data_IF_298186302761
#
_entry.id   IF_298186302761
#
_cell.length_a   1.000
_cell.length_b   1.000
_cell.length_c   1.000
_cell.angle_alpha   90.00
_cell.angle_beta   90.00
_cell.angle_gamma   90.00
#
_symmetry.space_group_name_H-M   'P 1'
#
loop_
_entity.id
_entity.type
_entity.pdbx_description
1 polymer ?
#
# COMPACT_ATOMS: atom_id res chain seq x y z
N UNK A 1 48.93 -7.93 -2.15
CA UNK A 1 47.54 -8.73 -1.25
C UNK A 1 46.75 -7.14 -1.12
N UNK A 2 45.91 -6.78 -2.01
CA UNK A 2 45.08 -5.67 -2.12
C UNK A 2 44.14 -5.58 -2.66
N UNK A 3 43.54 -5.96 -3.22
CA UNK A 3 42.08 -6.52 -3.96
C UNK A 3 41.30 -8.33 -3.83
N UNK A 4 42.07 -9.01 -3.61
CA UNK A 4 41.22 -10.23 -3.14
C UNK A 4 40.79 -10.16 -1.53
N UNK A 5 41.29 -8.93 -0.78
CA UNK A 5 41.05 -9.07 0.29
C UNK A 5 39.61 -8.41 0.40
N UNK A 6 39.89 -7.36 0.24
CA UNK A 6 38.62 -6.30 -0.17
C UNK A 6 37.48 -6.89 -1.22
N UNK A 7 37.71 -8.03 -1.73
CA UNK A 7 36.44 -8.78 -2.43
C UNK A 7 36.21 -9.35 -1.35
N UNK A 8 36.90 -10.13 -0.47
CA UNK A 8 36.06 -11.15 0.53
C UNK A 8 35.84 -10.20 1.84
N UNK A 9 36.08 -9.11 2.10
CA UNK A 9 35.43 -8.07 3.13
C UNK A 9 33.86 -7.65 2.50
N UNK A 10 33.81 -7.05 1.01
CA UNK A 10 32.64 -7.09 0.60
C UNK A 10 31.92 -8.25 0.34
N UNK A 11 32.56 -9.60 0.31
CA UNK A 11 31.55 -10.41 0.16
C UNK A 11 31.20 -11.08 1.52
N UNK A 12 31.71 -10.62 2.98
CA UNK A 12 31.79 -10.78 4.13
C UNK A 12 30.25 -10.04 4.17
N UNK A 13 30.64 -8.47 3.82
CA UNK A 13 29.86 -7.55 4.10
C UNK A 13 27.97 -7.84 3.32
N UNK A 14 27.91 -8.43 2.12
CA UNK A 14 27.20 -8.83 1.33
C UNK A 14 26.65 -10.12 2.17
N UNK A 15 27.44 -10.92 2.41
CA UNK A 15 26.96 -12.45 3.13
C UNK A 15 25.97 -11.75 4.00
N UNK A 16 27.08 -10.58 5.15
CA UNK A 16 25.96 -10.22 6.84
C UNK A 16 24.69 -9.47 6.42
N UNK A 17 24.47 -9.36 5.32
CA UNK A 17 23.57 -7.82 4.92
C UNK A 17 22.12 -9.40 4.67
N UNK A 18 22.56 -10.26 3.53
CA UNK A 18 21.69 -11.09 3.36
C UNK A 18 21.72 -12.11 4.22
N UNK A 19 22.27 -12.24 5.28
CA UNK A 19 21.86 -13.05 6.30
C UNK A 19 21.17 -12.57 7.41
N UNK A 20 21.65 -11.03 7.69
CA UNK A 20 20.43 -10.50 8.38
C UNK A 20 19.00 -9.99 7.83
N UNK A 21 18.71 -10.74 6.47
CA UNK A 21 17.46 -10.40 5.86
C UNK A 21 16.30 -11.87 5.65
N UNK A 22 17.21 -12.85 6.02
CA UNK A 22 16.79 -14.29 6.23
C UNK A 22 16.60 -15.10 7.36
N UNK A 23 17.63 -15.05 8.35
CA UNK A 23 17.41 -15.78 9.27
C UNK A 23 16.74 -15.09 10.60
N UNK A 24 17.12 -13.57 10.48
CA UNK A 24 16.09 -12.89 10.93
C UNK A 24 14.36 -12.97 10.61
N UNK A 25 13.74 -13.69 10.63
CA UNK A 25 12.29 -13.84 9.98
C UNK A 25 11.57 -14.94 11.03
N UNK A 26 12.49 -15.38 11.85
CA UNK A 26 11.48 -16.79 12.47
C UNK A 26 12.02 -16.57 13.81
N UNK A 27 13.02 -16.73 14.32
CA UNK A 27 13.57 -16.67 15.79
C UNK A 27 13.22 -15.19 16.06
N UNK A 28 13.76 -14.46 15.26
CA UNK A 28 13.07 -13.57 15.13
C UNK A 28 11.68 -12.94 15.04
N UNK A 29 10.80 -13.70 14.74
CA UNK A 29 9.59 -13.65 14.68
C UNK A 29 8.83 -13.64 16.27
N UNK A 30 9.86 -14.84 16.67
CA UNK A 30 9.53 -14.95 18.21
C UNK A 30 9.65 -14.15 19.02
N UNK A 31 11.00 -13.35 19.18
CA UNK A 31 11.31 -12.69 19.74
C UNK A 31 10.33 -10.87 19.35
N UNK A 32 10.63 -10.90 18.16
CA UNK A 32 9.44 -10.30 17.10
C UNK A 32 7.91 -10.30 17.97
N UNK A 33 7.47 -10.88 18.04
CA UNK A 33 6.40 -11.63 18.81
C UNK A 33 6.03 -11.29 20.28
N UNK A 34 7.39 -11.56 20.87
CA UNK A 34 7.23 -11.07 22.34
C UNK A 34 7.52 -9.70 22.82
N UNK A 35 8.77 -8.98 21.79
CA UNK A 35 9.11 -7.98 21.86
C UNK A 35 7.88 -6.36 21.01
N UNK A 36 6.73 -7.32 20.55
CA UNK A 36 5.27 -7.02 19.74
C UNK A 36 4.59 -7.16 20.53
N UNK A 37 4.26 -8.09 21.84
CA UNK A 37 3.67 -8.49 22.75
C UNK A 37 3.85 -6.85 23.79
N UNK A 38 5.25 -6.40 23.83
CA UNK A 38 5.47 -5.77 24.47
C UNK A 38 4.96 -3.80 23.91
N UNK A 39 5.17 -4.03 22.91
CA UNK A 39 4.54 -3.03 21.60
C UNK A 39 3.42 -2.78 21.19
N UNK A 40 2.40 -3.59 21.40
CA UNK A 40 1.26 -3.94 20.72
C UNK A 40 0.05 -4.71 21.43
N UNK A 41 0.42 -5.45 22.60
CA UNK A 41 -0.31 -6.03 23.29
C UNK A 41 -0.65 -7.26 23.09
N UNK A 42 -1.44 -8.20 24.01
CA UNK A 42 -1.42 -9.52 23.75
C UNK A 42 -2.97 -9.52 22.48
N UNK A 43 -2.26 -10.68 21.38
CA UNK A 43 -3.13 -10.39 20.12
C UNK A 43 -3.32 -12.11 19.96
N UNK A 44 -2.93 -13.11 20.69
CA UNK A 44 -2.85 -14.52 20.97
C UNK A 44 -4.87 -14.71 20.39
N UNK A 45 -5.99 -14.06 21.05
CA UNK A 45 -6.85 -13.99 20.85
C UNK A 45 -7.67 -13.62 19.92
N UNK A 46 -6.96 -12.93 18.86
CA UNK A 46 -7.53 -12.38 17.70
C UNK A 46 -7.29 -13.41 16.41
N UNK A 47 -6.04 -13.97 16.68
CA UNK A 47 -6.07 -15.14 15.28
C UNK A 47 -6.53 -16.36 15.23
N UNK A 48 -7.55 -16.88 16.20
CA UNK A 48 -8.67 -17.40 16.36
C UNK A 48 -9.91 -17.16 16.00
N UNK A 49 -10.33 -15.53 15.95
CA UNK A 49 -11.71 -14.87 15.49
C UNK A 49 -11.92 -15.56 14.14
N UNK A 50 -12.43 -16.92 14.38
CA UNK A 50 -13.79 -17.52 12.83
C UNK A 50 -14.25 -18.28 13.49
N UNK A 51 -14.97 -18.65 12.39
CA UNK A 51 -15.74 -20.37 12.52
C UNK A 51 -14.85 -21.45 10.90
N UNK A 52 -14.74 -23.01 11.55
CA UNK A 52 -14.34 -23.42 10.19
C UNK A 52 -15.59 -23.12 8.82
N UNK A 53 -14.98 -23.36 8.17
CA UNK A 53 -16.05 -23.52 7.20
C UNK A 53 -17.24 -24.26 7.24
N UNK A 54 -17.68 -25.26 7.72
CA UNK A 54 -18.59 -26.12 7.94
C UNK A 54 -19.61 -25.34 9.15
N UNK A 55 -18.99 -24.74 10.10
CA UNK A 55 -19.11 -23.76 10.91
C UNK A 55 -20.53 -22.32 11.02
N UNK A 56 -20.05 -21.92 9.44
CA UNK A 56 -20.54 -21.16 8.88
C UNK A 56 -21.75 -20.89 8.64
N UNK A 57 -22.40 -20.05 9.72
CA UNK A 57 -24.07 -19.55 9.49
C UNK A 57 -24.53 -18.54 8.41
N UNK A 58 -24.79 -19.53 7.41
CA UNK A 58 -25.23 -18.25 6.38
C UNK A 58 -26.47 -18.01 5.89
N UNK A 59 -26.80 -16.56 6.05
CA UNK A 59 -28.34 -15.99 5.84
C UNK A 59 -29.28 -16.47 4.37
N UNK A 60 -30.16 -16.89 5.28
CA UNK A 60 -31.07 -17.17 3.65
C UNK A 60 -31.58 -16.07 2.75
N UNK A 61 -31.17 -15.04 3.09
CA UNK A 61 -31.33 -13.63 2.36
C UNK A 61 -30.80 -13.05 2.88
N UNK A 62 -29.38 -12.32 1.49
CA UNK A 62 -28.58 -11.41 2.02
C UNK A 62 -28.76 -10.09 2.41
N UNK A 63 -28.06 -9.67 3.56
CA UNK A 63 -28.43 -8.66 4.19
C UNK A 63 -27.66 -7.74 3.14
N UNK A 64 -28.13 -6.32 2.63
CA UNK A 64 -28.07 -5.14 1.91
C UNK A 64 -27.29 -4.04 2.72
N UNK A 65 -25.88 -3.73 2.39
CA UNK A 65 -25.31 -2.69 2.85
C UNK A 65 -24.95 -1.63 1.74
N UNK A 66 -25.92 -0.09 2.72
CA UNK A 66 -25.60 0.89 2.23
C UNK A 66 -24.68 1.65 2.65
N UNK A 67 -24.11 1.92 3.53
CA UNK A 67 -23.56 2.62 4.59
C UNK A 67 -21.88 2.35 4.47
N UNK A 68 -21.04 3.35 4.62
CA UNK A 68 -19.72 3.01 4.88
C UNK A 68 -19.33 2.38 6.35
N UNK A 69 -20.50 2.60 7.21
CA UNK A 69 -20.26 2.58 8.85
C UNK A 69 -20.61 0.80 9.01
N UNK A 70 -21.47 0.75 8.01
CA UNK A 70 -21.58 -0.77 8.55
C UNK A 70 -20.31 -1.75 7.99
N UNK A 71 -19.94 -1.15 6.66
CA UNK A 71 -18.88 -2.07 6.04
C UNK A 71 -17.64 -1.91 7.00
N UNK A 72 -17.43 -0.52 7.66
CA UNK A 72 -16.46 -0.36 8.45
C UNK A 72 -16.62 -1.67 10.15
N UNK A 73 -18.15 -1.82 10.10
CA UNK A 73 -18.04 -2.38 11.61
C UNK A 73 -18.14 -4.23 10.98
N UNK A 74 -18.26 -4.44 9.65
CA UNK A 74 -18.20 -6.01 9.55
C UNK A 74 -17.08 -6.05 8.76
N UNK A 75 -15.96 -5.24 8.84
CA UNK A 75 -14.47 -5.42 8.13
C UNK A 75 -13.61 -5.43 9.33
N UNK A 76 -14.03 -4.49 10.27
CA UNK A 76 -12.73 -4.03 11.39
C UNK A 76 -13.39 -4.27 12.59
N UNK A 77 -14.52 -4.54 12.88
CA UNK A 77 -15.64 -4.87 14.44
C UNK A 77 -14.33 -5.00 15.83
N UNK A 78 -13.77 -6.41 14.65
CA UNK A 78 -13.31 -7.34 15.52
C UNK A 78 -11.60 -6.52 16.05
N UNK A 79 -11.12 -5.24 15.53
CA UNK A 79 -10.70 -4.23 16.67
C UNK A 79 -11.20 -3.62 17.97
N UNK A 80 -12.67 -4.07 18.18
CA UNK A 80 -12.99 -4.29 19.22
C UNK A 80 -12.61 -4.92 20.37
N UNK A 81 -11.91 -6.22 19.96
CA UNK A 81 -11.70 -7.42 20.97
C UNK A 81 -9.83 -7.16 21.09
N UNK A 82 -9.31 -6.30 20.61
CA UNK A 82 -8.07 -6.20 20.78
C UNK A 82 -7.55 -5.08 22.11
N UNK A 83 -6.88 -6.08 22.36
CA UNK A 83 -6.26 -4.85 23.81
C UNK A 83 -5.66 -3.76 23.55
N UNK A 84 -4.78 -3.93 22.73
CA UNK A 84 -4.05 -2.51 22.11
C UNK A 84 -4.03 -2.19 21.18
N UNK A 85 -4.77 -1.02 20.53
CA UNK A 85 -5.14 -0.41 19.09
C UNK A 85 -4.64 0.69 19.16
N UNK A 86 -3.36 1.02 19.58
CA UNK A 86 -2.33 2.85 19.63
C UNK A 86 -2.03 2.86 18.26
N UNK A 87 -1.76 1.61 17.84
CA UNK A 87 -1.27 1.50 16.29
C UNK A 87 -2.01 1.50 14.98
N UNK A 88 -3.00 0.89 14.95
CA UNK A 88 -3.51 0.09 14.14
C UNK A 88 -4.62 0.96 13.23
N UNK A 89 -4.43 0.78 12.01
CA UNK A 89 -5.28 2.49 11.14
C UNK A 89 -6.36 1.27 10.41
N UNK A 90 -7.06 1.81 10.09
CA UNK A 90 -7.99 1.92 9.09
C UNK A 90 -7.69 3.04 8.29
N UNK A 91 -7.13 2.45 6.79
CA UNK A 91 -6.87 3.89 5.73
C UNK A 91 -8.27 4.00 5.08
N UNK A 92 -9.00 5.11 4.70
CA UNK A 92 -9.26 5.74 3.83
C UNK A 92 -8.74 6.09 2.85
N UNK A 93 -8.18 5.63 1.07
CA UNK A 93 -8.20 6.30 0.50
C UNK A 93 -9.06 6.83 -1.03
N UNK A 94 -8.44 8.17 -1.43
CA UNK A 94 -9.20 9.16 -2.05
C UNK A 94 -8.51 9.20 -3.62
N UNK A 95 -8.86 8.99 -4.85
CA UNK A 95 -8.35 9.53 -6.33
C UNK A 95 -8.93 10.69 -6.69
N UNK A 96 -7.37 11.51 -6.16
CA UNK A 96 -7.32 12.79 -7.37
C UNK A 96 -6.74 13.13 -8.42
N UNK A 97 -6.77 14.12 -8.71
CA UNK A 97 -6.16 14.46 -10.28
C UNK A 97 -5.20 15.46 -9.42
N UNK A 98 -3.97 15.47 -10.16
CA UNK A 98 -3.20 16.53 -9.82
C UNK A 98 -2.48 16.79 -11.02
N UNK A 99 -1.75 18.31 -11.11
CA UNK A 99 -0.74 18.63 -12.23
C UNK A 99 0.72 18.62 -12.04
N UNK A 100 1.51 17.41 -12.54
CA UNK A 100 2.76 17.64 -12.58
C UNK A 100 3.64 18.39 -13.20
N UNK A 101 4.59 19.33 -12.89
CA UNK A 101 5.39 20.02 -13.98
C UNK A 101 6.44 18.46 -15.05
N UNK A 102 6.25 18.97 -15.83
CA UNK A 102 7.33 17.96 -17.25
C UNK A 102 8.78 18.58 -17.59
N UNK A 103 9.69 18.15 -18.20
CA UNK A 103 10.57 19.08 -18.93
C UNK A 103 9.84 19.31 -20.35
N UNK A 104 10.30 20.64 -20.88
CA UNK A 104 9.64 20.18 -22.28
C UNK A 104 9.96 19.39 -23.54
N UNK A 105 11.09 18.68 -23.33
CA UNK A 105 10.95 17.91 -24.51
C UNK A 105 10.09 16.24 -23.99
N UNK A 106 9.62 15.86 -22.57
CA UNK A 106 8.66 15.40 -22.36
C UNK A 106 7.19 15.83 -22.91
N UNK A 107 6.88 16.76 -22.38
CA UNK A 107 5.67 17.90 -23.05
C UNK A 107 5.23 17.40 -24.29
N UNK A 108 6.14 18.06 -25.00
CA UNK A 108 6.39 17.61 -26.78
C UNK A 108 5.97 15.94 -27.19
N UNK A 109 6.86 15.16 -26.83
CA UNK A 109 6.22 13.25 -26.92
C UNK A 109 5.00 13.19 -25.93
N UNK A 110 4.56 13.84 -25.14
CA UNK A 110 3.53 13.50 -24.85
C UNK A 110 2.03 14.17 -24.88
N UNK A 111 2.18 15.62 -26.00
CA UNK A 111 1.11 15.94 -26.87
C UNK A 111 0.55 15.03 -28.26
N UNK A 112 1.63 13.94 -28.22
CA UNK A 112 1.26 12.91 -29.40
C UNK A 112 -0.03 11.79 -28.36
N UNK A 113 -0.03 11.90 -26.93
CA UNK A 113 -0.68 10.85 -26.55
C UNK A 113 -1.91 11.38 -26.48
N UNK A 114 -3.15 11.54 -27.24
CA UNK A 114 -4.84 11.65 -27.26
C UNK A 114 -5.35 11.41 -25.72
N UNK A 115 -4.64 10.37 -24.60
CA UNK A 115 -4.54 10.04 -23.76
C UNK A 115 -4.63 10.57 -22.15
N UNK A 116 -3.87 11.52 -22.97
CA UNK A 116 -3.10 12.38 -21.64
C UNK A 116 -4.01 13.95 -21.46
N UNK A 117 -4.07 14.05 -20.84
CA UNK A 117 -4.56 15.57 -20.33
C UNK A 117 -3.13 16.48 -20.19
N UNK A 118 -2.91 17.39 -20.69
CA UNK A 118 -1.53 18.42 -20.67
C UNK A 118 -2.45 20.07 -20.65
N UNK A 119 -1.50 20.86 -19.85
CA UNK A 119 -1.45 22.09 -20.16
C UNK A 119 -0.44 23.09 -20.57
N UNK A 120 -0.24 23.81 -20.18
CA UNK A 120 1.14 24.74 -20.05
C UNK A 120 1.09 26.15 -19.66
N UNK A 121 1.40 26.81 -18.81
CA UNK A 121 1.32 27.99 -18.10
C UNK A 121 2.61 29.00 -18.65
N UNK A 122 2.23 29.94 -18.73
CA UNK A 122 3.24 30.73 -18.94
C UNK A 122 3.84 31.43 -17.44
N UNK A 123 5.07 30.77 -16.85
CA UNK A 123 5.79 31.26 -15.63
C UNK A 123 6.86 32.29 -15.53
N UNK A 124 6.83 32.62 -15.09
CA UNK A 124 8.03 33.79 -14.76
C UNK A 124 9.46 33.23 -14.11
N UNK A 125 10.86 33.05 -14.83
CA UNK A 125 11.79 32.74 -13.57
C UNK A 125 12.50 33.62 -13.63
N UNK A 126 13.32 34.02 -12.47
CA UNK A 126 14.89 34.79 -12.54
C UNK A 126 15.92 34.22 -12.90
N UNK A 127 16.24 34.42 -13.69
CA UNK A 127 17.77 34.27 -14.64
C UNK A 127 18.91 35.26 -14.07
N UNK A 128 19.98 34.95 -13.86
CA UNK A 128 21.42 35.79 -13.80
C UNK A 128 22.11 35.42 -14.71
N UNK A 129 22.38 36.55 -15.40
CA UNK A 129 23.46 36.40 -16.60
C UNK A 129 24.89 36.37 -16.27
N UNK A 130 25.54 36.86 -15.70
CA UNK A 130 26.43 36.31 -14.32
C UNK A 130 26.02 36.10 -12.63
N UNK A 131 26.21 35.06 -12.01
CA UNK A 131 26.16 34.76 -11.07
C UNK A 131 27.06 35.65 -10.47
N UNK A 132 26.91 36.45 -9.00
CA UNK A 132 28.35 37.10 -8.55
C UNK A 132 29.02 36.97 -7.91
N UNK A 133 30.57 37.38 -8.17
CA UNK A 133 31.13 36.53 -6.89
C UNK A 133 30.48 36.88 -5.82
N UNK A 134 31.11 35.53 -4.97
CA UNK A 134 29.84 35.08 -3.89
C UNK A 134 30.96 35.86 -2.39
N UNK A 135 32.04 36.66 -2.78
CA UNK A 135 32.69 37.41 -1.66
C UNK A 135 32.40 39.24 -2.22
N UNK A 136 31.78 39.59 -3.11
CA UNK A 136 31.62 40.69 -3.32
C UNK A 136 29.90 40.83 -2.52
N UNK A 137 29.83 42.04 -2.36
CA UNK A 137 28.32 42.44 -1.88
C UNK A 137 27.28 42.26 -2.39
N UNK A 138 27.66 41.47 -4.09
CA UNK A 138 26.33 41.31 -4.60
C UNK A 138 26.34 39.83 -4.61
N UNK A 139 26.88 39.26 -3.98
CA UNK A 139 27.08 37.65 -3.91
C UNK A 139 26.16 37.60 -2.72
N UNK A 140 26.06 38.12 -2.09
CA UNK A 140 25.33 38.02 -0.38
C UNK A 140 23.99 38.31 -0.79
N UNK A 141 23.48 39.22 -1.88
CA UNK A 141 22.59 39.48 -2.08
C UNK A 141 21.74 38.27 -3.35
N UNK A 142 22.38 37.35 -4.03
CA UNK A 142 22.28 36.45 -5.03
C UNK A 142 21.69 35.65 -4.17
N UNK A 143 22.50 35.18 -2.88
CA UNK A 143 22.12 34.30 -2.05
C UNK A 143 21.09 34.28 -1.22
N UNK A 144 20.81 35.63 -0.85
CA UNK A 144 19.44 36.19 -0.05
C UNK A 144 18.14 36.33 -0.66
N UNK A 145 18.21 36.03 -1.86
CA UNK A 145 17.04 35.65 -3.14
C UNK A 145 16.54 34.88 -3.49
N UNK A 146 17.99 33.66 -3.97
CA UNK A 146 17.74 32.24 -4.13
C UNK A 146 17.49 31.42 -2.82
N UNK A 147 17.53 31.60 -1.32
CA UNK A 147 17.02 31.08 -0.18
C UNK A 147 15.50 31.32 -0.21
N UNK A 148 14.74 32.53 -0.79
CA UNK A 148 13.70 33.04 -0.57
C UNK A 148 12.14 31.63 -1.26
N UNK A 149 10.90 31.66 -0.70
CA UNK A 149 10.10 30.63 -1.13
C UNK A 149 9.91 31.10 -2.46
N UNK A 150 9.99 32.03 -3.00
CA UNK A 150 9.21 32.54 -4.44
C UNK A 150 10.64 33.77 -4.67
N UNK A 151 11.52 33.33 -5.24
CA UNK A 151 12.44 34.22 -5.66
C UNK A 151 12.25 35.12 -6.38
N UNK A 152 11.11 35.08 -7.81
CA UNK A 152 11.17 35.79 -8.23
C UNK A 152 10.01 37.06 -7.82
N UNK A 153 9.09 36.73 -7.25
CA UNK A 153 8.10 37.64 -6.24
C UNK A 153 9.46 38.62 -5.38
N UNK A 154 10.10 38.23 -4.70
CA UNK A 154 11.62 38.78 -3.69
C UNK A 154 12.49 39.53 -5.01
N UNK A 155 12.78 39.27 -6.73
CA UNK A 155 13.45 39.97 -7.07
C UNK A 155 12.37 41.46 -7.51
N UNK A 156 11.08 40.95 -7.98
CA UNK A 156 9.93 42.03 -8.45
C UNK A 156 10.07 43.20 -7.00
N UNK A 157 10.13 42.89 -6.17
CA UNK A 157 10.36 43.56 -4.79
C UNK A 157 11.48 44.40 -4.74
N UNK A 158 12.89 43.90 -5.18
CA UNK A 158 14.13 44.46 -4.88
C UNK A 158 13.96 45.32 -6.37
N UNK A 159 13.57 45.42 -7.54
CA UNK A 159 13.39 46.37 -8.33
C UNK A 159 12.52 47.85 -7.97
N UNK A 160 11.83 47.58 -7.16
CA UNK A 160 10.41 48.37 -6.98
C UNK A 160 11.05 49.09 -5.65
N UNK A 161 11.25 48.46 -4.33
CA UNK A 161 11.24 48.81 -3.14
C UNK A 161 12.62 48.37 -2.38
N UNK A 162 13.55 47.81 -3.47
CA UNK A 162 14.32 47.68 -2.58
C UNK A 162 15.78 48.68 -2.68
N UNK A 163 16.77 48.96 -1.54
CA UNK A 163 17.41 50.06 -1.47
C UNK A 163 18.61 50.12 -2.75
N UNK A 164 19.34 50.99 -2.81
CA UNK A 164 19.99 51.51 -4.13
C UNK A 164 21.14 50.68 -4.89
N UNK A 165 21.50 49.66 -3.73
CA UNK A 165 22.44 48.63 -3.71
C UNK A 165 21.51 47.62 -4.57
N UNK A 166 20.46 46.86 -3.68
CA UNK A 166 19.72 45.70 -4.52
C UNK A 166 18.99 46.43 -5.14
N UNK A 167 18.65 47.38 -5.64
CA UNK A 167 17.69 47.78 -7.00
C UNK A 167 18.98 48.25 -8.53
N UNK A 168 20.28 48.27 -8.29
CA UNK A 168 20.97 48.47 -8.97
C UNK A 168 21.91 46.79 -9.40
N UNK A 169 22.13 45.77 -7.97
CA UNK A 169 22.31 44.58 -8.36
C UNK A 169 21.10 43.70 -9.16
N UNK A 170 19.56 44.33 -8.90
CA UNK A 170 18.53 43.94 -9.77
C UNK A 170 18.84 44.00 -11.34
N UNK A 171 19.20 45.19 -11.13
CA UNK A 171 19.31 45.47 -12.95
C UNK A 171 20.49 45.40 -13.37
N UNK A 172 21.52 44.95 -12.98
CA UNK A 172 22.71 44.70 -13.58
C UNK A 172 22.76 42.66 -13.69
N UNK A 173 22.31 42.20 -13.17
CA UNK A 173 22.66 40.91 -12.86
C UNK A 173 21.42 39.92 -13.26
N UNK A 174 20.48 40.25 -12.79
CA UNK A 174 18.89 39.31 -12.93
C UNK A 174 18.07 39.99 -14.04
N UNK A 175 17.55 38.95 -14.66
CA UNK A 175 16.30 38.77 -16.02
C UNK A 175 15.66 38.34 -15.62
N UNK A 176 14.05 38.63 -15.52
CA UNK A 176 12.98 37.87 -15.08
C UNK A 176 12.50 37.70 -16.59
N UNK A 177 12.77 36.08 -17.08
CA UNK A 177 12.16 35.40 -18.31
C UNK A 177 10.81 34.51 -18.58
N UNK A 178 10.19 35.39 -19.55
CA UNK A 178 8.59 33.99 -19.39
C UNK A 178 8.72 32.50 -19.92
N UNK A 179 8.80 31.68 -19.32
CA UNK A 179 8.83 30.41 -20.28
C UNK A 179 7.22 29.97 -20.53
N UNK A 180 7.18 28.67 -21.10
CA UNK A 180 6.41 28.25 -20.84
C UNK A 180 6.43 27.09 -20.29
N UNK A 181 6.06 26.78 -19.39
CA UNK A 181 6.13 25.17 -18.64
C UNK A 181 4.97 24.42 -18.99
N UNK A 182 5.51 23.06 -19.62
CA UNK A 182 4.27 21.96 -19.36
C UNK A 182 4.11 21.45 -18.15
N UNK A 183 2.88 20.88 -18.22
CA UNK A 183 2.38 20.17 -16.86
C UNK A 183 1.58 19.27 -17.76
N UNK A 184 1.63 17.91 -16.73
CA UNK A 184 0.61 16.42 -16.81
C UNK A 184 -0.10 16.01 -15.85
N UNK A 185 -1.55 15.97 -16.27
CA UNK A 185 -2.51 15.64 -15.14
C UNK A 185 -2.29 14.09 -14.85
N UNK A 186 -1.91 14.16 -13.64
CA UNK A 186 -1.64 12.54 -12.69
C UNK A 186 -2.75 12.41 -12.09
N UNK A 187 -2.82 11.43 -11.92
CA UNK A 187 -3.28 10.72 -10.37
C UNK A 187 -2.80 10.34 -9.28
N UNK A 188 -3.08 11.09 -7.85
CA UNK A 188 -2.54 10.32 -6.59
C UNK A 188 -3.54 9.94 -5.75
N UNK A 189 -3.21 8.92 -4.96
CA UNK A 189 -4.23 8.57 -3.78
C UNK A 189 -3.32 9.37 -2.43
N UNK A 190 -4.76 10.02 -1.97
CA UNK A 190 -4.56 10.78 -0.70
C UNK A 190 -4.86 9.18 0.25
N UNK A 191 -4.58 9.25 1.57
CA UNK A 191 -4.87 8.57 2.48
C UNK A 191 -5.19 9.11 3.93
N UNK A 192 -6.01 8.80 4.86
CA UNK A 192 -6.48 9.30 5.67
C UNK A 192 -6.65 8.10 6.73
N UNK A 193 -5.89 8.16 7.75
CA UNK A 193 -6.17 6.83 9.06
C UNK A 193 -7.30 7.18 9.86
N UNK A 194 -7.77 6.03 10.55
CA UNK A 194 -8.77 6.27 11.16
C UNK A 194 -8.27 4.72 12.64
N UNK A 195 -8.94 5.52 13.84
CA UNK A 195 -9.28 4.55 15.16
C UNK A 195 -10.25 3.78 14.46
N UNK A 196 -10.93 2.64 15.03
CA UNK A 196 -12.25 1.63 15.26
C UNK A 196 -13.44 3.09 15.33
N UNK A 197 -12.86 3.66 16.03
CA UNK A 197 -14.39 4.73 16.81
C UNK A 197 -14.22 5.95 15.95
N UNK A 198 -13.43 6.90 15.33
CA UNK A 198 -13.09 7.41 14.50
C UNK A 198 -13.49 7.09 13.09
N UNK A 199 -12.88 5.89 12.66
CA UNK A 199 -13.90 5.54 11.20
C UNK A 199 -15.15 5.27 11.38
N UNK A 200 -15.47 4.58 12.15
CA UNK A 200 -17.24 4.65 12.49
C UNK A 200 -18.11 5.85 12.37
N UNK A 201 -17.98 7.10 12.74
CA UNK A 201 -18.15 7.53 12.88
C UNK A 201 -17.75 8.78 11.41
N UNK A 202 -16.59 9.05 11.52
CA UNK A 202 -15.83 10.09 10.46
C UNK A 202 -16.01 9.82 8.77
N UNK A 203 -15.68 8.28 9.09
CA UNK A 203 -15.95 7.63 7.48
C UNK A 203 -16.93 7.95 6.75
N UNK A 204 -18.22 7.88 7.11
CA UNK A 204 -19.51 7.39 6.73
C UNK A 204 -19.96 9.22 6.21
N UNK A 205 -19.40 9.84 6.97
CA UNK A 205 -19.50 11.52 7.47
C UNK A 205 -19.05 12.13 6.08
N UNK A 206 -17.62 11.76 5.62
CA UNK A 206 -16.81 12.14 4.88
C UNK A 206 -17.01 11.65 3.19
N UNK A 207 -17.07 10.74 3.09
CA UNK A 207 -17.49 9.91 1.79
C UNK A 207 -18.61 9.73 1.34
N UNK A 208 -19.97 9.75 2.32
CA UNK A 208 -21.07 9.88 2.09
C UNK A 208 -21.38 10.15 0.95
N UNK A 209 -22.02 9.74 -0.55
CA UNK A 209 -22.08 10.04 -2.26
C UNK A 209 -21.13 11.07 -2.44
N UNK A 210 -19.57 10.60 -1.85
CA UNK A 210 -18.53 11.38 -2.93
C UNK A 210 -18.11 9.74 -3.72
N UNK A 211 -17.65 10.32 -5.07
CA UNK A 211 -16.78 9.41 -5.50
C UNK A 211 -15.33 9.38 -5.52
N UNK A 212 -14.66 7.90 -6.13
CA UNK A 212 -13.41 7.59 -5.98
C UNK A 212 -13.20 7.72 -4.54
N UNK A 213 -13.57 7.16 -3.65
CA UNK A 213 -13.43 6.48 -1.90
C UNK A 213 -13.34 4.88 -2.36
N UNK A 214 -12.37 4.88 -1.19
CA UNK A 214 -11.62 3.38 -0.95
C UNK A 214 -11.56 3.18 0.20
N UNK A 215 -11.15 1.65 0.95
CA UNK A 215 -11.26 1.64 2.01
C UNK A 215 -10.10 0.28 2.30
N UNK A 216 -8.66 0.35 3.02
CA UNK A 216 -8.24 -0.64 2.67
C UNK A 216 -8.36 -2.31 3.35
N UNK A 217 -7.54 -3.07 3.05
CA UNK A 217 -8.43 -4.39 3.00
C UNK A 217 -7.71 -4.92 4.43
N UNK A 218 -6.12 -4.56 4.34
CA UNK A 218 -5.42 -5.20 5.29
C UNK A 218 -4.97 -4.10 6.69
N UNK A 219 -4.52 -4.37 7.95
CA UNK A 219 -4.71 -3.40 9.33
C UNK A 219 -3.31 -2.80 8.70
N UNK A 220 -3.11 -1.95 9.18
CA UNK A 220 -1.58 -1.00 8.68
C UNK A 220 -1.07 -0.58 10.40
N UNK A 221 -0.05 -0.08 10.64
CA UNK A 221 0.19 0.52 11.26
C UNK A 221 1.35 2.34 11.07
N UNK A 222 0.95 3.08 11.78
CA UNK A 222 1.61 4.51 11.07
C UNK A 222 2.87 5.11 11.91
N UNK A 223 3.50 5.70 11.29
CA UNK A 223 4.86 6.57 11.93
C UNK A 223 4.44 7.23 12.27
N UNK A 224 4.43 8.04 13.17
CA UNK A 224 4.09 9.75 13.28
C UNK A 224 3.36 10.35 12.16
N UNK A 225 4.11 11.30 11.40
CA UNK A 225 3.28 12.27 9.91
C UNK A 225 3.27 11.60 8.95
N UNK A 226 3.72 10.20 8.67
CA UNK A 226 3.78 9.52 7.76
C UNK A 226 2.48 8.51 7.50
N UNK A 227 1.82 8.90 6.90
CA UNK A 227 0.27 7.98 6.76
C UNK A 227 0.10 7.36 5.21
N UNK A 228 1.52 7.14 4.64
CA UNK A 228 1.60 6.25 3.37
C UNK A 228 1.38 5.17 3.83
N UNK A 229 0.49 4.90 2.67
CA UNK A 229 -0.28 2.92 2.70
C UNK A 229 1.41 2.08 1.84
N UNK A 230 2.07 1.61 2.64
CA UNK A 230 3.08 0.63 2.40
C UNK A 230 3.00 -0.99 2.76
N UNK A 231 3.34 -1.53 2.20
CA UNK A 231 3.66 -3.30 2.21
C UNK A 231 4.04 -3.34 3.52
N UNK A 232 4.99 -2.90 3.56
CA UNK A 232 5.69 -3.13 5.18
C UNK A 232 5.59 -2.30 6.45
N UNK A 233 4.01 -2.01 6.22
CA UNK A 233 3.14 -1.18 7.08
C UNK A 233 2.11 -2.06 8.11
N UNK A 234 2.08 -3.56 7.26
CA UNK A 234 0.89 -4.22 7.41
C UNK A 234 0.85 -4.84 8.69
N UNK A 235 0.03 -4.77 9.56
CA UNK A 235 0.01 -5.61 10.84
C UNK A 235 -0.60 -6.81 10.55
N UNK A 236 -1.40 -6.69 9.84
CA UNK A 236 -3.03 -8.44 10.04
C UNK A 236 -3.26 -8.06 8.57
N UNK A 237 -3.29 -9.14 8.09
CA UNK A 237 -4.15 -9.45 7.03
C UNK A 237 -5.75 -10.18 7.39
N UNK A 238 -6.63 -9.80 7.55
CA UNK A 238 -7.96 -9.83 8.30
C UNK A 238 -9.17 -10.17 6.61
N UNK A 239 -9.20 -10.27 5.64
CA UNK A 239 -9.49 -11.06 4.44
C UNK A 239 -9.14 -11.23 3.46
N UNK A 240 -9.56 -12.05 2.45
CA UNK A 240 -9.18 -12.39 1.04
C UNK A 240 -9.78 -11.63 0.20
N UNK A 241 -9.44 -11.12 -0.97
CA UNK A 241 -10.46 -10.76 -2.00
C UNK A 241 -10.05 -10.72 -3.52
N UNK A 242 -11.12 -10.88 -4.66
CA UNK A 242 -10.44 -10.71 -5.81
C UNK A 242 -11.89 -9.75 -6.76
N UNK A 243 -11.08 -8.69 -7.68
CA UNK A 243 -11.83 -7.45 -7.79
C UNK A 243 -11.56 -8.38 -9.54
N UNK A 244 -13.27 -8.45 -9.75
CA UNK A 244 -13.73 -8.93 -11.17
C UNK A 244 -14.26 -8.09 -11.97
N UNK A 245 -12.81 -7.85 -13.11
CA UNK A 245 -13.55 -6.71 -14.05
C UNK A 245 -14.18 -7.70 -15.35
N UNK A 246 -14.84 -8.56 -15.63
CA UNK A 246 -15.74 -9.28 -16.54
C UNK A 246 -16.03 -8.56 -17.37
N UNK A 247 -16.51 -6.91 -17.22
CA UNK A 247 -17.40 -6.34 -18.14
C UNK A 247 -16.41 -5.95 -19.14
N UNK A 248 -14.87 -5.68 -19.46
CA UNK A 248 -14.03 -5.63 -20.04
C UNK A 248 -13.88 -6.97 -21.43
N UNK A 249 -14.78 -8.34 -20.61
CA UNK A 249 -14.91 -9.28 -21.85
C UNK A 249 -15.93 -8.88 -22.27
N UNK A 250 -15.90 -9.42 -23.54
CA UNK A 250 -17.67 -9.21 -25.08
C UNK A 250 -18.37 -10.20 -24.57
N UNK A 251 -18.02 -11.41 -23.97
CA UNK A 251 -19.21 -12.85 -23.41
C UNK A 251 -20.08 -12.54 -22.29
N UNK A 252 -19.70 -11.20 -21.54
CA UNK A 252 -20.52 -10.58 -20.51
C UNK A 252 -20.89 -9.35 -21.09
N UNK A 253 -20.87 -8.75 -21.93
CA UNK A 253 -21.53 -7.46 -22.36
C UNK A 253 -22.99 -7.90 -21.94
N UNK A 254 -23.24 -6.37 -21.67
CA UNK A 254 -25.17 -6.39 -21.44
C UNK A 254 -25.66 -7.79 -20.55
N UNK A 255 -24.58 -8.54 -19.75
CA UNK A 255 -24.84 -9.34 -18.55
C UNK A 255 -25.29 -8.71 -17.56
N UNK A 256 -26.10 -9.18 -16.85
CA UNK A 256 -26.69 -8.89 -15.53
C UNK A 256 -25.70 -8.86 -14.55
N UNK A 257 -24.96 -8.20 -13.60
CA UNK A 257 -24.06 -8.15 -12.79
C UNK A 257 -24.97 -9.53 -11.58
N UNK A 258 -25.76 -10.15 -11.31
CA UNK A 258 -26.55 -11.09 -10.86
C UNK A 258 -26.21 -12.26 -11.49
N UNK A 259 -26.51 -12.24 -12.71
CA UNK A 259 -26.42 -13.36 -13.61
C UNK A 259 -24.97 -13.62 -13.41
N UNK A 260 -24.20 -12.87 -13.76
CA UNK A 260 -22.38 -13.14 -13.75
C UNK A 260 -22.24 -13.55 -12.04
N UNK A 261 -22.96 -13.39 -11.36
CA UNK A 261 -22.28 -13.63 -9.80
C UNK A 261 -22.88 -14.62 -9.33
N UNK A 262 -24.11 -15.44 -9.72
CA UNK A 262 -24.19 -16.86 -10.12
C UNK A 262 -23.50 -17.87 -10.63
N UNK A 263 -22.73 -17.21 -11.59
CA UNK A 263 -21.99 -18.24 -12.68
C UNK A 263 -20.62 -18.04 -11.80
N UNK A 264 -20.08 -17.05 -11.07
CA UNK A 264 -18.75 -17.20 -9.86
C UNK A 264 -19.74 -18.15 -8.76
N UNK A 265 -20.61 -17.58 -8.24
CA UNK A 265 -20.95 -18.58 -7.18
C UNK A 265 -20.87 -19.98 -7.84
N UNK A 266 -21.16 -20.66 -9.06
CA UNK A 266 -21.53 -21.63 -9.50
C UNK A 266 -19.85 -22.55 -9.39
N UNK A 267 -18.92 -21.48 -10.21
CA UNK A 267 -17.34 -22.02 -10.47
C UNK A 267 -16.66 -21.64 -8.88
N UNK A 268 -17.32 -21.42 -7.70
CA UNK A 268 -16.64 -21.58 -6.61
C UNK A 268 -17.70 -23.35 -6.05
N UNK A 269 -18.62 -23.05 -5.95
CA UNK A 269 -18.98 -24.58 -5.83
C UNK A 269 -18.71 -25.48 -6.01
N UNK A 270 -18.56 -25.56 -7.72
CA UNK A 270 -17.39 -26.71 -8.67
C UNK A 270 -15.90 -27.01 -8.54
N UNK A 271 -15.66 -25.78 -7.68
CA UNK A 271 -14.26 -26.24 -7.37
C UNK A 271 -14.05 -25.99 -5.79
N UNK A 272 -15.46 -26.74 -4.92
CA UNK A 272 -15.54 -26.90 -3.66
C UNK A 272 -14.75 -25.66 -2.79
N UNK A 273 -14.46 -24.44 -3.38
CA UNK A 273 -14.43 -23.14 -2.46
C UNK A 273 -15.27 -22.37 -2.27
N UNK A 274 -15.22 -21.90 -0.70
CA UNK A 274 -16.48 -21.40 -0.10
C UNK A 274 -16.77 -20.20 -0.86
N UNK A 275 -18.11 -19.74 -0.94
CA UNK A 275 -19.13 -18.69 -1.20
C UNK A 275 -18.39 -17.13 -0.57
N UNK A 276 -18.44 -15.86 -1.01
CA UNK A 276 -17.62 -15.07 -0.44
C UNK A 276 -18.55 -14.49 0.53
N UNK A 277 -18.13 -14.11 1.68
CA UNK A 277 -18.75 -13.67 3.33
C UNK A 277 -19.82 -12.04 2.66
N UNK A 278 -19.13 -11.47 1.58
CA UNK A 278 -19.62 -10.03 1.32
C UNK A 278 -19.26 -9.94 -0.31
N UNK A 279 -20.31 -9.31 -1.08
CA UNK A 279 -20.36 -8.93 -2.44
C UNK A 279 -20.18 -7.17 -2.77
N UNK A 280 -19.24 -6.70 -3.14
CA UNK A 280 -19.75 -4.99 -3.46
C UNK A 280 -19.59 -4.95 -4.91
N UNK A 281 -21.25 -4.40 -5.49
CA UNK A 281 -21.91 -4.06 -6.15
C UNK A 281 -20.92 -3.17 -6.98
N UNK A 282 -19.99 -2.68 -7.70
CA UNK A 282 -19.66 -1.51 -8.98
C UNK A 282 -20.10 -1.45 -10.07
N UNK A 283 -19.22 -1.39 -11.11
CA UNK A 283 -18.98 -1.40 -12.48
C UNK A 283 -18.78 -2.98 -12.50
N UNK A 284 -17.93 -3.64 -11.74
CA UNK A 284 -17.59 -5.16 -11.68
C UNK A 284 -18.12 -5.95 -10.09
N UNK A 285 -17.73 -6.43 -10.30
CA UNK A 285 -17.85 -7.41 -8.59
C UNK A 285 -16.77 -7.33 -7.60
N UNK A 286 -16.74 -6.95 -6.40
CA UNK A 286 -15.38 -7.34 -5.49
C UNK A 286 -15.75 -8.17 -4.16
N UNK A 287 -15.48 -9.06 -4.55
CA UNK A 287 -15.78 -10.50 -3.78
C UNK A 287 -14.53 -10.30 -2.18
N UNK A 288 -15.79 -10.75 -1.28
CA UNK A 288 -14.37 -10.96 0.14
C UNK A 288 -15.08 -11.46 0.68
N UNK A 289 -13.62 -12.68 1.16
CA UNK A 289 -13.86 -13.92 2.23
C UNK A 289 -13.39 -13.03 3.96
N UNK A 290 -14.09 -12.61 3.95
CA UNK A 290 -13.35 -12.23 5.97
C UNK A 290 -12.78 -13.51 6.27
N UNK A 291 -12.02 -13.20 6.93
CA UNK A 291 -11.01 -13.96 7.93
C UNK A 291 -10.60 -13.91 9.17
N UNK A 292 -10.73 -14.78 10.16
CA UNK A 292 -9.80 -14.55 11.13
C UNK A 292 -8.16 -13.69 10.45
N UNK A 293 -8.34 -12.41 11.18
CA UNK A 293 -6.73 -11.69 11.37
C UNK A 293 -5.85 -12.78 11.19
N UNK A 294 -4.60 -12.24 9.92
CA UNK A 294 -3.14 -13.13 10.82
C UNK A 294 -2.75 -12.54 10.49
N UNK A 295 -1.03 -12.88 11.28
CA UNK A 295 -0.02 -11.50 11.93
C UNK A 295 0.87 -11.37 10.25
N UNK A 296 1.45 -10.40 9.92
CA UNK A 296 2.12 -9.96 8.84
C UNK A 296 3.00 -11.28 8.04
N UNK A 297 4.30 -11.56 9.32
CA UNK A 297 4.58 -12.50 8.21
C UNK A 297 4.25 -13.88 7.91
N UNK A 298 2.90 -14.25 7.72
CA UNK A 298 1.99 -15.38 7.06
C UNK A 298 1.65 -14.77 5.87
N UNK A 299 1.95 -13.62 5.26
CA UNK A 299 1.93 -13.18 4.10
C UNK A 299 1.78 -14.12 2.77
N UNK A 300 2.72 -14.93 3.19
CA UNK A 300 2.78 -16.03 1.98
C UNK A 300 1.90 -17.02 1.73
N UNK A 301 1.31 -17.64 3.22
CA UNK A 301 -0.01 -18.51 2.90
C UNK A 301 -1.22 -17.50 2.57
N UNK A 302 -1.53 -16.53 2.89
CA UNK A 302 -2.42 -15.52 2.54
C UNK A 302 -2.47 -15.29 0.73
N UNK A 303 -1.03 -15.24 0.32
CA UNK A 303 -0.91 -15.22 -1.12
C UNK A 303 -1.26 -16.27 -1.60
N UNK A 304 -1.32 -17.47 -0.91
CA UNK A 304 -1.50 -18.74 -1.58
C UNK A 304 -2.84 -19.30 -1.60
N UNK A 305 -3.39 -18.80 -0.87
CA UNK A 305 -4.94 -18.48 -0.61
C UNK A 305 -5.79 -17.34 -1.75
N UNK A 306 -5.46 -16.06 -1.88
CA UNK A 306 -5.31 -15.81 -3.09
C UNK A 306 -5.52 -15.90 -4.30
N UNK A 307 -3.97 -16.42 -4.49
CA UNK A 307 -3.83 -17.00 -6.11
C UNK A 307 -4.67 -18.17 -6.23
N UNK A 308 -4.91 -19.00 -5.06
CA UNK A 308 -6.48 -20.11 -5.25
C UNK A 308 -7.67 -19.16 -6.05
N UNK A 309 -7.92 -18.70 -5.38
CA UNK A 309 -8.79 -17.50 -5.60
C UNK A 309 -9.06 -17.25 -6.71
N UNK A 310 -8.31 -16.56 -7.46
CA UNK A 310 -7.87 -16.19 -8.54
C UNK A 310 -7.84 -17.53 -9.85
N UNK A 311 -7.25 -18.08 -9.69
CA UNK A 311 -6.94 -19.21 -10.31
C UNK A 311 -8.86 -19.86 -10.76
N UNK A 312 -9.29 -20.33 -9.64
CA UNK A 312 -10.73 -20.71 -9.60
C UNK A 312 -11.57 -19.35 -10.73
N UNK A 313 -11.47 -17.90 -10.80
CA UNK A 313 -11.73 -17.19 -11.21
C UNK A 313 -11.59 -16.60 -11.91
N UNK A 314 -10.59 -16.96 -13.05
CA UNK A 314 -9.77 -16.67 -14.26
C UNK A 314 -10.81 -16.21 -15.52
N UNK A 315 -11.95 -17.42 -15.30
CA UNK A 315 -13.26 -17.11 -16.44
C UNK A 315 -13.67 -15.50 -16.50
N UNK A 316 -13.45 -14.54 -15.18
CA UNK A 316 -14.30 -13.30 -14.89
C UNK A 316 -13.61 -12.32 -14.81
N UNK A 317 -12.14 -12.31 -15.13
CA UNK A 317 -11.01 -11.28 -15.33
C UNK A 317 -10.51 -11.11 -14.08
N UNK A 318 -10.31 -11.32 -13.10
CA UNK A 318 -9.61 -10.95 -11.58
C UNK A 318 -8.46 -10.43 -11.87
N UNK A 319 -8.25 -9.30 -11.38
CA UNK A 319 -7.59 -8.29 -11.40
C UNK A 319 -6.01 -8.75 -10.47
N UNK A 320 -5.16 -9.61 -11.25
CA UNK A 320 -4.53 -9.90 -11.52
C UNK A 320 -3.17 -9.28 -10.34
N UNK A 321 -3.02 -8.02 -10.49
CA UNK A 321 -2.42 -7.08 -9.27
C UNK A 321 -2.92 -7.61 -7.78
N UNK A 322 -4.05 -7.76 -7.75
CA UNK A 322 -4.83 -7.90 -6.41
C UNK A 322 -4.07 -9.53 -5.61
N UNK A 323 -3.49 -10.59 -6.53
CA UNK A 323 -3.07 -11.62 -5.29
C UNK A 323 -1.58 -11.30 -5.21
N UNK A 324 -1.14 -9.89 -4.81
CA UNK A 324 0.09 -9.74 -4.24
C UNK A 324 0.12 -7.93 -3.36
N UNK A 325 -1.02 -7.84 -3.71
CA UNK A 325 -0.95 -6.44 -2.91
C UNK A 325 -1.12 -6.22 -1.78
N UNK A 326 -0.72 -6.15 -0.78
CA UNK A 326 -0.56 -5.93 0.62
C UNK A 326 -1.12 -5.52 0.89
N UNK A 327 -1.92 -4.24 0.69
CA UNK A 327 -2.19 -3.04 1.09
C UNK A 327 -3.41 -2.23 0.16
N UNK A 328 -3.87 -3.11 -0.96
CA UNK A 328 -5.06 -3.41 -0.96
C UNK A 328 -6.14 -2.78 -0.67
N UNK A 329 -6.90 -1.49 -1.50
CA UNK A 329 -8.20 -0.77 -1.23
C UNK A 329 -8.94 -1.31 -2.20
N UNK A 330 -10.34 -1.34 -1.57
CA UNK A 330 -11.40 -1.48 -2.39
C UNK A 330 -12.56 -0.98 -2.16
N UNK A 331 -13.47 -0.56 -3.22
CA UNK A 331 -14.91 0.70 -2.82
C UNK A 331 -15.00 0.47 -1.76
N UNK A 332 -15.52 1.76 -1.24
CA UNK A 332 -15.89 2.39 -0.14
C UNK A 332 -17.59 2.20 -0.62
N UNK A 333 -18.54 1.41 0.64
CA UNK A 333 -19.82 1.20 0.23
C UNK A 333 -20.70 2.70 0.85
N UNK A 334 -21.66 3.24 -0.37
CA UNK A 334 -22.45 4.40 -0.21
C UNK A 334 -22.00 5.83 -0.40
N UNK A 335 -20.74 5.59 -1.28
CA UNK A 335 -20.04 6.09 -2.06
C UNK A 335 -20.55 5.51 -3.83
N UNK A 336 -20.14 6.87 -4.89
CA UNK A 336 -21.26 7.11 -6.24
C UNK A 336 -19.41 6.71 -7.31
N UNK A 337 -19.96 5.97 -8.19
CA UNK A 337 -18.94 5.29 -8.88
C UNK A 337 -18.94 6.84 -9.96
N UNK A 338 -17.98 7.40 -9.99
CA UNK A 338 -17.69 8.14 -10.89
C UNK A 338 -18.43 8.18 -12.52
N UNK A 339 -17.80 7.20 -13.79
CA UNK A 339 -18.83 7.20 -14.71
C UNK A 339 -20.28 6.65 -14.40
N UNK A 340 -20.86 5.64 -13.84
CA UNK A 340 -22.00 4.93 -13.74
C UNK A 340 -22.69 6.14 -13.29
N UNK A 341 -22.50 6.88 -12.15
CA UNK A 341 -23.09 7.78 -11.21
C UNK A 341 -24.09 6.72 -10.33
N UNK A 342 -24.00 5.17 -10.54
CA UNK A 342 -24.48 4.96 -9.01
C UNK A 342 -24.09 4.54 -7.97
N UNK A 343 -25.01 4.24 -7.05
CA UNK A 343 -24.36 3.87 -5.81
C UNK A 343 -24.44 2.83 -5.47
N UNK A 344 -22.30 2.47 -5.26
CA UNK A 344 -21.83 1.46 -4.82
C UNK A 344 -22.53 1.05 -3.38
N UNK A 345 -23.11 0.01 -3.28
CA UNK A 345 -23.68 -0.82 -2.21
C UNK A 345 -22.90 -2.54 -2.45
N UNK A 346 -23.62 -2.91 -1.38
CA UNK A 346 -22.69 -4.97 -1.13
C UNK A 346 -23.65 -5.48 -0.89
N UNK A 347 -23.53 -6.47 -0.32
CA UNK A 347 -24.46 -7.80 -0.02
C UNK A 347 -23.58 -8.70 1.19
N UNK A 348 -23.70 -8.77 2.46
CA UNK A 348 -23.27 -9.49 3.12
C UNK A 348 -24.11 -10.88 3.49
N UNK A 349 -23.69 -11.71 3.12
CA UNK A 349 -24.34 -13.05 3.31
C UNK A 349 -24.11 -13.79 5.03
N UNK A 350 -23.43 -13.06 5.47
CA UNK A 350 -22.90 -14.27 6.74
C UNK A 350 -22.54 -12.51 7.85
N UNK A 351 -22.49 -13.21 9.33
CA UNK A 351 -21.41 -12.51 10.04
C UNK A 351 -20.21 -12.86 10.51
N UNK A 352 -20.12 -14.26 9.75
CA UNK A 352 -19.30 -14.76 10.44
C UNK A 352 -17.75 -14.60 9.39
N UNK A 353 -16.97 -14.94 9.98
CA UNK A 353 -15.47 -15.02 9.41
C UNK A 353 -15.05 -16.21 9.46
N UNK A 354 -14.25 -17.01 8.77
CA UNK A 354 -13.63 -18.25 8.12
C UNK A 354 -12.56 -17.96 9.06
N UNK A 355 -12.12 -18.92 9.68
CA UNK A 355 -11.06 -19.53 10.48
C UNK A 355 -9.95 -19.41 9.31
N UNK A 356 -8.93 -18.67 9.67
CA UNK A 356 -8.04 -18.51 7.80
C UNK A 356 -7.17 -20.09 8.23
N UNK A 357 -6.68 -20.75 9.27
CA UNK A 357 -6.09 -21.89 9.34
C UNK A 357 -7.29 -22.72 8.42
N UNK A 358 -8.12 -23.04 8.77
CA UNK A 358 -9.18 -24.34 7.80
C UNK A 358 -9.18 -23.45 6.75
N UNK A 359 -9.39 -22.43 6.18
CA UNK A 359 -9.61 -22.35 4.95
C UNK A 359 -7.98 -22.85 4.14
N UNK A 360 -6.85 -22.32 4.21
CA UNK A 360 -5.22 -22.73 3.90
C UNK A 360 -5.33 -24.40 3.96
N UNK A 361 -5.42 -24.99 4.79
CA UNK A 361 -5.38 -26.08 5.35
C UNK A 361 -6.19 -26.86 3.97
N UNK A 362 -7.44 -26.69 4.45
CA UNK A 362 -8.18 -27.41 3.29
C UNK A 362 -7.45 -27.01 1.90
N UNK A 363 -7.90 -25.75 1.40
CA UNK A 363 -7.31 -25.14 0.13
C UNK A 363 -5.59 -25.45 -0.43
N UNK A 364 -4.81 -25.31 0.52
CA UNK A 364 -3.36 -25.35 0.18
C UNK A 364 -2.32 -26.32 0.46
N UNK A 365 -2.97 -27.35 1.48
CA UNK A 365 -2.00 -27.95 2.45
C UNK A 365 -1.09 -28.40 1.71
N UNK A 366 -0.88 -28.90 0.36
CA UNK A 366 0.71 -28.92 -0.04
C UNK A 366 1.10 -28.20 -0.45
N UNK A 367 0.95 -26.75 -0.88
CA UNK A 367 1.90 -25.85 -1.25
C UNK A 367 1.80 -25.52 0.05
N UNK A 368 1.59 -25.44 1.08
CA UNK A 368 1.73 -25.21 2.53
C UNK A 368 2.82 -25.64 3.54
N UNK A 369 2.77 -27.18 3.01
CA UNK A 369 3.85 -28.46 3.80
C UNK A 369 5.15 -28.13 2.89
N UNK A 370 5.18 -27.48 1.37
CA UNK A 370 5.97 -27.44 0.63
C UNK A 370 7.18 -26.40 1.32
N UNK A 371 6.04 -25.04 1.40
CA UNK A 371 6.57 -23.70 1.73
C UNK A 371 7.13 -24.13 3.52
N UNK A 372 6.15 -24.91 4.63
CA UNK A 372 7.74 -25.54 5.67
C UNK A 372 8.78 -26.05 5.46
N UNK A 373 8.27 -27.23 4.91
CA UNK A 373 9.64 -28.02 4.65
C UNK A 373 11.04 -27.09 3.92
N UNK A 374 10.24 -26.29 3.04
CA UNK A 374 11.42 -25.34 2.70
C UNK A 374 12.36 -23.89 3.71
N UNK A 375 10.97 -23.56 4.69
CA UNK A 375 11.63 -22.97 5.83
C UNK A 375 12.36 -23.74 6.56
N UNK A 376 12.36 -24.97 6.89
CA UNK A 376 12.55 -26.18 8.00
C UNK A 376 14.13 -25.76 7.17
N UNK A 377 14.33 -26.59 5.99
CA UNK A 377 15.74 -26.54 5.35
C UNK A 377 16.24 -24.87 5.47
N UNK A 378 15.70 -24.05 5.46
CA UNK A 378 16.08 -22.74 5.16
C UNK A 378 17.26 -22.36 6.84
N UNK A 379 16.09 -22.87 7.55
CA UNK A 379 16.69 -22.52 9.50
C UNK A 379 17.84 -24.04 9.48
N UNK A 380 17.77 -24.75 9.07
CA UNK A 380 18.95 -25.56 8.92
C UNK A 380 20.53 -25.27 8.94
N UNK A 381 20.34 -24.68 7.69
CA UNK A 381 21.58 -24.19 6.84
C UNK A 381 21.63 -22.76 7.21
N UNK A 382 21.02 -22.16 7.89
CA UNK A 382 21.55 -20.79 8.56
C UNK A 382 21.66 -21.47 10.18
N UNK A 383 21.63 -21.56 10.89
CA UNK A 383 22.24 -22.62 11.93
C UNK A 383 23.95 -23.02 11.92
N UNK A 384 23.65 -23.74 10.53
CA UNK A 384 25.08 -24.52 10.27
C UNK A 384 26.14 -23.67 10.24
N UNK A 385 25.36 -22.31 9.11
CA UNK A 385 26.40 -21.32 9.03
C UNK A 385 27.17 -20.27 10.33
N UNK A 386 25.88 -20.38 11.61
CA UNK A 386 26.09 -19.85 12.47
C UNK A 386 26.99 -20.53 13.32
N UNK A 387 26.77 -21.87 13.52
CA UNK A 387 27.96 -22.50 14.51
C UNK A 387 29.01 -23.03 13.60
N UNK A 388 29.34 -22.52 12.83
CA UNK A 388 30.84 -22.44 11.52
C UNK A 388 31.42 -21.32 12.27
N UNK A 389 30.40 -19.89 11.91
CA UNK A 389 31.02 -18.62 12.41
C UNK A 389 31.09 -18.68 13.69
N UNK A 390 30.74 -19.53 14.74
CA UNK A 390 30.97 -18.95 16.03
C UNK A 390 32.58 -19.99 16.39
N UNK A 391 32.22 -21.22 15.85
CA UNK A 391 33.49 -21.85 16.08
C UNK A 391 34.88 -21.35 15.23
N UNK A 392 35.10 -20.34 14.01
CA UNK A 392 36.14 -19.62 13.57
C UNK A 392 36.29 -18.57 14.41
N UNK A 393 35.19 -17.79 14.98
CA UNK A 393 35.82 -16.91 16.21
C UNK A 393 36.30 -17.41 17.19
N UNK A 394 35.86 -18.41 18.00
CA UNK A 394 36.64 -19.03 18.86
C UNK A 394 38.23 -19.87 18.45
N UNK A 395 37.94 -20.27 17.52
CA UNK A 395 39.41 -20.16 16.78
C UNK A 395 40.59 -19.22 16.45
N UNK A 396 40.13 -18.12 16.43
CA UNK A 396 40.32 -16.75 16.51
C UNK A 396 41.24 -15.95 17.68
N UNK A 397 41.10 -17.05 18.09
CA UNK A 397 41.49 -16.30 20.01
C UNK A 397 42.84 -16.83 20.37
N UNK A 398 43.86 -17.57 19.58
CA UNK A 398 44.81 -18.27 19.87
C UNK A 398 46.16 -18.10 19.42
N UNK A 399 46.76 -17.15 19.48
CA UNK A 399 47.74 -16.76 18.81
C UNK A 399 48.15 -15.14 18.27
N UNK A 400 49.07 -14.39 18.71
CA UNK A 400 50.02 -14.33 19.83
C UNK A 400 49.96 -12.96 20.31
N UNK A 401 50.48 -12.71 21.69
CA UNK A 401 50.64 -11.64 22.04
C UNK A 401 52.26 -11.21 21.82
N UNK A 402 53.18 -10.12 21.58
CA UNK A 402 54.12 -10.24 21.11
C UNK A 402 55.06 -10.65 20.63
#
# INVERSE_FOLDING_TARGET
MGKIAEIYENYQAEAQWGHRFFVSQIEKAAEIEEAEKNQWGDRSNIFTLGKKIAEMEWFEKPERLYSAKTQVEKYFGWLGLVKDRRSRRILTAELYDYWVKIPDEKYEELLKDEKKELKQETVHELHFTDIPNPNSEFGVFHDEIMFHEDPVTEYKRWIVEGDAIRQQAAITFGEIKARKQGYVKTKAMSHRPYDLKRAKKYIPENTRNKDKQYINTSMTYQKKNDVRRLGERVTEYCMLFSDLDYYKLPEFEGVNQKKVLQMVFAALDDAGFPRPTQVIFSRGLQLIWLTSPIPEYRYREWQMLQKKIHGILGAFLPDSVAMKDKVRVLRLVGTIHEKTREKIHAKSYTNDRFLFDDLIHTFCQVELEQLQKQAALYRQKALEREQKALKMLEGGVKGKPV
#
